data_IF_899966770945
#
_entry.id   IF_899966770945
#
_cell.length_a   1.000
_cell.length_b   1.000
_cell.length_c   1.000
_cell.angle_alpha   90.00
_cell.angle_beta   90.00
_cell.angle_gamma   90.00
#
_symmetry.space_group_name_H-M   'P 1'
#
loop_
_entity.id
_entity.type
_entity.pdbx_description
1 polymer ?
#
# COMPACT_ATOMS: atom_id res chain seq x y z
N UNK A 1 0.71 1.49 -29.67
CA UNK A 1 -0.16 3.00 -29.32
C UNK A 1 -1.06 2.04 -28.33
N UNK A 2 -0.63 0.88 -27.31
CA UNK A 2 -1.39 0.37 -26.50
C UNK A 2 -2.15 1.26 -25.67
N UNK A 3 -3.25 1.21 -25.06
CA UNK A 3 -3.79 1.38 -24.01
C UNK A 3 -3.40 0.57 -22.96
N UNK A 4 -2.39 1.30 -22.31
CA UNK A 4 -1.72 0.51 -21.14
C UNK A 4 -2.58 0.33 -19.86
N UNK A 5 -3.66 -0.80 -20.32
CA UNK A 5 -4.71 -0.80 -19.40
C UNK A 5 -3.92 -1.89 -18.07
N UNK A 6 -2.91 -1.24 -17.50
CA UNK A 6 -2.30 -1.82 -16.72
C UNK A 6 -3.16 -2.00 -15.12
N UNK A 7 -3.65 -3.01 -14.60
CA UNK A 7 -4.34 -2.64 -13.27
C UNK A 7 -3.38 -1.42 -12.39
N UNK A 8 -3.98 -0.59 -11.79
CA UNK A 8 -2.97 0.04 -10.39
C UNK A 8 -2.51 -0.55 -9.91
N UNK A 9 -1.98 -0.15 -9.21
CA UNK A 9 -0.88 -0.73 -7.60
C UNK A 9 -0.94 0.29 -6.70
N UNK A 10 -0.99 -0.84 -5.31
CA UNK A 10 -1.19 -0.17 -4.11
C UNK A 10 -0.30 -0.70 -3.31
N UNK A 11 0.58 -0.12 -2.56
CA UNK A 11 1.70 -0.44 -1.04
C UNK A 11 0.10 -0.34 0.09
N UNK A 12 0.20 -1.02 0.80
CA UNK A 12 -0.11 -1.17 1.89
C UNK A 12 0.57 -1.51 3.44
N UNK A 13 0.71 -0.75 4.14
CA UNK A 13 1.50 -0.59 5.57
C UNK A 13 1.35 -1.57 6.25
N UNK A 14 1.72 -2.21 6.71
CA UNK A 14 1.81 -3.46 7.73
C UNK A 14 0.23 -3.51 8.23
N UNK A 15 0.10 -2.57 9.21
CA UNK A 15 -1.25 -2.19 10.05
C UNK A 15 -2.47 -2.19 9.56
N UNK A 16 -2.60 -1.82 7.63
CA UNK A 16 -3.22 -1.86 7.21
C UNK A 16 -3.98 -3.38 6.61
N UNK A 17 -2.46 -3.94 6.38
CA UNK A 17 -2.82 -5.44 6.36
C UNK A 17 -3.31 -5.93 7.21
N UNK A 18 -3.06 -5.97 8.49
CA UNK A 18 -3.55 -6.08 10.08
C UNK A 18 -5.08 -5.71 9.83
N UNK A 19 -5.79 -5.07 9.22
CA UNK A 19 -6.65 -4.64 9.22
C UNK A 19 -7.60 -5.42 8.37
N UNK A 20 -7.19 -5.20 7.38
CA UNK A 20 -7.64 -6.21 6.28
C UNK A 20 -7.77 -7.72 6.80
N UNK A 21 -7.13 -8.21 6.79
CA UNK A 21 -6.60 -10.02 6.68
C UNK A 21 -6.90 -10.20 8.40
N UNK A 22 -6.47 -9.72 9.48
CA UNK A 22 -6.49 -10.01 10.48
C UNK A 22 -8.10 -9.93 11.19
N UNK A 23 -7.93 -8.52 11.96
CA UNK A 23 -9.39 -7.91 11.86
C UNK A 23 -10.82 -7.55 11.40
N UNK A 24 -10.39 -7.63 9.85
CA UNK A 24 -11.55 -7.84 8.68
C UNK A 24 -12.29 -6.54 9.33
N UNK A 25 -11.84 -5.09 9.04
CA UNK A 25 -12.31 -3.35 9.40
C UNK A 25 -13.09 -3.53 8.32
N UNK A 26 -14.51 -3.32 8.53
CA UNK A 26 -15.18 -2.99 7.51
C UNK A 26 -14.98 -1.49 6.85
N UNK A 27 -13.94 -0.68 6.92
CA UNK A 27 -13.50 0.45 6.56
C UNK A 27 -12.69 -0.13 5.45
N UNK A 28 -12.10 -1.30 5.54
CA UNK A 28 -11.33 -1.86 4.49
C UNK A 28 -12.04 -2.82 3.55
N UNK A 29 -12.92 -2.84 3.34
CA UNK A 29 -14.01 -3.55 2.88
C UNK A 29 -14.12 -3.25 1.20
N UNK A 30 -14.12 -1.88 0.46
CA UNK A 30 -13.99 -1.65 -0.48
C UNK A 30 -12.37 -1.95 -0.80
N UNK A 31 -11.66 -1.84 0.05
CA UNK A 31 -10.23 -2.01 -0.59
C UNK A 31 -10.55 -3.54 -0.63
N UNK A 32 -10.82 -4.25 0.21
CA UNK A 32 -10.76 -6.25 0.03
C UNK A 32 -11.31 -6.63 -1.18
N UNK A 33 -12.66 -5.54 -1.26
CA UNK A 33 -13.44 -6.27 -2.72
C UNK A 33 -12.51 -5.92 -3.79
N UNK A 34 -11.99 -4.73 -3.93
CA UNK A 34 -11.08 -4.46 -5.49
C UNK A 34 -9.95 -4.98 -5.36
N UNK A 35 -9.21 -5.95 -4.11
CA UNK A 35 -7.71 -6.81 -4.46
C UNK A 35 -8.52 -8.09 -4.89
N UNK A 36 -9.85 -8.52 -4.37
CA UNK A 36 -10.13 -9.78 -4.33
C UNK A 36 -10.44 -10.18 -6.28
N UNK A 37 -11.30 -8.91 -6.63
CA UNK A 37 -11.94 -9.16 -7.75
C UNK A 37 -10.52 -8.73 -8.99
N UNK A 38 -9.17 -8.35 -7.84
CA UNK A 38 -8.12 -8.34 -9.56
C UNK A 38 -8.27 -6.56 -10.03
N UNK A 39 -9.16 -5.58 -9.30
CA UNK A 39 -9.21 -4.26 -9.99
C UNK A 39 -7.71 -3.09 -9.74
N UNK A 40 -7.59 -3.94 -8.71
CA UNK A 40 -6.19 -3.34 -7.92
C UNK A 40 -4.76 -4.21 -7.45
N UNK A 41 -3.96 -4.07 -7.44
CA UNK A 41 -2.52 -5.17 -7.60
C UNK A 41 -2.16 -4.29 -6.11
N UNK A 42 -2.12 -4.79 -4.71
CA UNK A 42 -1.32 -4.98 -3.98
C UNK A 42 0.51 -5.49 -4.09
N UNK A 43 1.26 -4.62 -4.11
CA UNK A 43 2.80 -4.45 -4.02
C UNK A 43 3.81 -5.12 -2.99
N UNK A 44 4.26 -6.34 -2.89
CA UNK A 44 5.23 -5.75 -1.46
C UNK A 44 7.01 -6.05 -2.08
N UNK A 45 7.28 -6.12 -1.26
CA UNK A 45 8.98 -6.09 -1.08
C UNK A 45 9.84 -7.14 0.02
N UNK A 46 10.65 -8.03 -0.18
CA UNK A 46 11.11 -8.67 0.72
C UNK A 46 11.03 -8.25 2.11
N UNK A 47 11.56 -7.14 2.18
CA UNK A 47 11.50 -6.50 3.33
C UNK A 47 10.13 -6.13 4.33
N UNK A 48 9.13 -5.45 3.48
CA UNK A 48 7.75 -5.43 3.60
C UNK A 48 7.00 -6.64 4.23
N UNK A 49 7.25 -7.74 3.52
CA UNK A 49 7.03 -9.14 3.47
C UNK A 49 7.37 -9.75 5.01
N UNK A 50 8.82 -9.49 5.20
CA UNK A 50 9.33 -9.95 6.30
C UNK A 50 9.32 -9.15 7.64
N UNK A 51 8.67 -7.78 7.62
CA UNK A 51 7.91 -7.35 8.32
C UNK A 51 6.24 -8.07 8.94
N UNK A 52 5.31 -8.25 7.76
CA UNK A 52 4.54 -8.69 8.14
C UNK A 52 4.05 -10.07 8.39
N UNK A 53 5.43 -11.21 8.16
CA UNK A 53 6.01 -12.62 9.19
C UNK A 53 6.03 -12.29 10.79
N UNK A 54 6.61 -11.46 10.80
CA UNK A 54 7.24 -10.94 12.03
C UNK A 54 6.13 -10.47 12.45
N UNK A 55 5.29 -9.69 12.57
CA UNK A 55 4.09 -9.16 13.45
C UNK A 55 3.35 -10.10 13.64
N UNK A 56 3.05 -11.06 12.82
CA UNK A 56 2.08 -12.12 13.07
C UNK A 56 2.20 -13.12 14.09
N UNK A 57 3.77 -12.71 14.84
CA UNK A 57 4.13 -13.51 16.40
C UNK A 57 4.15 -12.01 17.04
N UNK A 58 3.25 -11.18 17.42
CA UNK A 58 3.14 -10.44 18.37
C UNK A 58 2.19 -10.58 18.89
N UNK A 59 2.82 -10.47 20.16
CA UNK A 59 1.12 -10.90 21.29
C UNK A 59 0.58 -9.98 21.27
N UNK A 60 -1.00 -10.45 21.85
CA UNK A 60 -1.70 -9.32 21.87
C UNK A 60 -2.66 -9.43 20.75
N UNK A 61 -1.98 -10.19 19.33
CA UNK A 61 -3.01 -10.24 18.14
C UNK A 61 -3.64 -11.61 18.24
N UNK A 62 -5.16 -11.26 17.70
CA UNK A 62 -5.80 -13.01 17.83
C UNK A 62 -5.78 -13.55 16.46
N UNK A 63 -3.81 -14.00 16.64
CA UNK A 63 -3.33 -15.18 16.01
C UNK A 63 -2.33 -16.21 16.32
N UNK A 64 -2.41 -17.12 16.00
CA UNK A 64 -2.16 -18.24 17.11
C UNK A 64 -1.21 -19.17 16.13
N UNK A 65 -0.94 -20.53 16.33
CA UNK A 65 0.01 -21.14 15.53
C UNK A 65 -1.35 -21.84 14.36
N UNK A 66 -2.35 -22.08 14.60
CA UNK A 66 -3.07 -22.53 13.73
C UNK A 66 -3.87 -21.88 12.70
N UNK A 67 -4.09 -20.48 13.17
CA UNK A 67 -4.43 -19.17 12.33
C UNK A 67 -3.20 -19.17 11.62
N UNK A 68 -1.86 -18.84 11.60
CA UNK A 68 -0.82 -18.02 11.23
C UNK A 68 -0.93 -18.35 9.86
N UNK A 69 -0.75 -19.35 9.37
CA UNK A 69 -0.23 -20.24 7.71
C UNK A 69 -1.19 -19.78 7.14
N UNK A 70 -2.36 -19.16 7.34
CA UNK A 70 -3.76 -18.78 6.24
C UNK A 70 -3.55 -17.61 6.13
N UNK A 71 -3.08 -17.26 7.07
CA UNK A 71 -2.86 -15.48 7.05
C UNK A 71 -1.57 -15.47 6.11
N UNK A 72 -0.55 -15.92 6.13
CA UNK A 72 0.56 -15.97 5.04
C UNK A 72 0.08 -15.91 3.81
N UNK A 73 -0.34 -17.25 3.59
CA UNK A 73 -1.39 -17.67 2.40
C UNK A 73 -2.19 -16.69 1.83
N UNK A 74 -2.86 -16.00 2.36
CA UNK A 74 -3.67 -15.34 1.82
C UNK A 74 -2.98 -13.57 1.28
N UNK A 75 -1.99 -13.79 2.20
CA UNK A 75 -1.11 -11.99 2.20
C UNK A 75 -0.75 -12.55 0.85
N UNK A 76 -0.04 -13.57 0.34
CA UNK A 76 1.23 -14.08 -0.46
C UNK A 76 0.13 -14.31 -2.36
N UNK A 77 -1.60 -14.36 -1.67
CA UNK A 77 -2.21 -14.70 -2.56
C UNK A 77 -2.62 -13.18 -3.60
N UNK A 78 -2.48 -12.19 -2.30
CA UNK A 78 -2.87 -10.70 -2.67
C UNK A 78 -2.07 -10.23 -3.23
N UNK A 79 -0.57 -10.51 -2.79
CA UNK A 79 0.37 -9.33 -3.04
C UNK A 79 0.88 -9.87 -4.44
N UNK A 80 1.72 -9.36 -5.08
CA UNK A 80 2.48 -9.05 -6.13
C UNK A 80 3.90 -9.22 -5.05
N UNK A 81 5.28 -9.78 -5.83
CA UNK A 81 6.61 -9.04 -5.14
C UNK A 81 7.13 -8.11 -6.49
N UNK A 82 7.60 -7.25 -6.11
CA UNK A 82 8.60 -6.47 -6.66
C UNK A 82 9.66 -7.12 -6.96
N UNK A 83 9.93 -6.90 -8.05
CA UNK A 83 11.35 -7.45 -8.62
C UNK A 83 12.44 -6.53 -8.12
N UNK A 84 14.09 -7.33 -7.38
CA UNK A 84 14.70 -5.96 -7.03
C UNK A 84 15.08 -5.25 -8.19
N UNK A 85 15.49 -4.20 -7.76
CA UNK A 85 16.04 -3.51 -8.54
C UNK A 85 17.35 -2.94 -9.18
N UNK A 86 17.81 -2.80 -9.98
CA UNK A 86 19.48 -2.62 -10.08
C UNK A 86 20.37 -1.97 -9.17
N UNK A 87 21.00 -2.36 -8.95
CA UNK A 87 21.83 -1.38 -7.73
C UNK A 87 22.22 -0.41 -8.62
N UNK A 88 22.49 1.16 -8.59
CA UNK A 88 22.40 1.96 -8.89
C UNK A 88 21.33 3.03 -9.36
N UNK A 89 19.97 2.55 -9.28
CA UNK A 89 18.56 2.84 -9.56
C UNK A 89 18.32 4.34 -8.65
N UNK A 90 18.95 5.16 -9.10
CA UNK A 90 18.46 6.61 -8.43
C UNK A 90 17.06 7.12 -8.16
N UNK A 91 16.89 6.48 -6.57
CA UNK A 91 15.35 6.70 -5.94
C UNK A 91 15.37 8.67 -6.03
N UNK A 92 14.80 9.28 -6.79
CA UNK A 92 14.19 10.78 -6.43
C UNK A 92 14.39 11.30 -5.29
N UNK A 93 14.66 12.53 -4.87
CA UNK A 93 13.92 12.88 -3.14
C UNK A 93 13.16 12.30 -2.35
N UNK A 94 13.18 10.84 -2.25
CA UNK A 94 12.05 10.67 -1.74
C UNK A 94 11.90 11.17 -0.31
N UNK A 95 10.60 11.17 0.22
CA UNK A 95 10.52 12.24 1.38
C UNK A 95 10.89 11.27 2.56
N UNK A 96 11.46 12.04 3.38
CA UNK A 96 12.01 10.85 4.73
C UNK A 96 11.06 10.64 5.31
N UNK A 97 10.83 9.79 6.13
CA UNK A 97 9.62 9.29 6.89
C UNK A 97 10.34 9.52 8.28
N UNK A 98 9.84 10.10 9.70
CA UNK A 98 10.59 10.26 10.53
C UNK A 98 10.53 8.80 11.38
N UNK A 99 9.52 7.96 11.20
CA UNK A 99 9.97 6.60 11.36
C UNK A 99 10.52 5.54 10.02
N UNK A 100 12.00 5.70 10.49
CA UNK A 100 12.97 4.69 9.71
C UNK A 100 12.27 3.37 8.97
N UNK A 101 11.60 2.36 9.89
CA UNK A 101 10.96 1.62 9.87
C UNK A 101 9.61 1.66 8.22
N UNK A 102 9.26 2.51 8.41
CA UNK A 102 8.35 2.72 7.56
C UNK A 102 9.02 2.95 6.31
N UNK A 103 10.08 3.99 5.84
CA UNK A 103 10.90 4.45 4.63
C UNK A 103 10.51 3.37 3.59
N UNK A 104 10.70 2.09 4.26
CA UNK A 104 10.62 0.89 2.94
C UNK A 104 9.39 1.14 2.01
N UNK A 105 8.53 1.51 2.62
CA UNK A 105 6.62 1.57 2.19
C UNK A 105 6.69 2.64 0.86
N UNK A 106 7.60 3.86 1.25
CA UNK A 106 7.55 4.91 0.18
C UNK A 106 8.81 4.61 -1.25
N UNK A 107 9.95 3.65 -0.48
CA UNK A 107 10.51 2.86 -1.48
C UNK A 107 9.62 2.25 -2.63
N UNK A 108 8.68 1.14 -2.16
CA UNK A 108 7.97 0.47 -2.62
C UNK A 108 7.35 0.84 -3.78
N UNK A 109 6.47 2.01 -2.96
CA UNK A 109 5.16 2.75 -3.88
C UNK A 109 5.83 3.64 -5.37
N UNK A 110 7.34 4.12 -4.96
CA UNK A 110 8.02 5.19 -5.87
C UNK A 110 8.64 3.45 -7.12
N UNK A 111 9.03 2.62 -6.64
CA UNK A 111 9.91 1.86 -7.84
C UNK A 111 8.74 1.02 -8.30
N UNK A 112 7.67 0.42 -7.10
CA UNK A 112 6.24 -0.27 -8.55
C UNK A 112 5.67 0.83 -9.25
N UNK A 113 5.56 2.28 -9.24
CA UNK A 113 4.51 3.23 -9.41
C UNK A 113 3.29 2.36 -9.05
N UNK A 114 3.40 2.76 -7.87
CA UNK A 114 1.68 2.70 -7.65
C UNK A 114 1.02 3.67 -7.16
N UNK A 115 -0.15 4.02 -7.35
CA UNK A 115 -0.75 5.09 -7.13
C UNK A 115 -0.79 5.75 -5.72
N UNK A 116 -1.15 4.79 -4.56
CA UNK A 116 -1.76 4.97 -3.20
C UNK A 116 -0.79 4.05 -2.41
N UNK A 117 -0.44 4.85 -1.34
CA UNK A 117 0.53 4.26 -0.41
C UNK A 117 -0.37 4.28 0.75
N UNK A 118 -1.43 3.20 1.36
CA UNK A 118 -1.90 3.52 2.51
C UNK A 118 -1.35 2.81 3.79
N UNK A 119 -2.04 3.78 4.68
CA UNK A 119 -1.41 3.75 6.36
C UNK A 119 -2.21 4.50 7.62
N UNK A 120 -2.00 3.75 8.54
CA UNK A 120 -2.45 4.68 9.57
C UNK A 120 -1.81 5.33 10.03
N UNK A 121 -0.52 5.52 10.10
CA UNK A 121 0.72 5.88 10.70
C UNK A 121 0.93 7.32 10.29
N UNK A 122 0.61 8.25 11.40
CA UNK A 122 0.64 9.90 11.57
C UNK A 122 2.21 10.35 10.68
N UNK A 123 3.18 9.84 10.87
CA UNK A 123 4.47 9.77 10.43
C UNK A 123 4.57 9.48 8.95
N UNK A 124 3.86 8.62 8.24
CA UNK A 124 3.50 8.37 6.55
C UNK A 124 2.49 9.56 6.68
N UNK A 125 1.36 9.47 6.91
CA UNK A 125 0.35 10.57 6.50
C UNK A 125 0.67 11.90 6.42
N UNK A 126 1.78 12.29 7.03
CA UNK A 126 2.49 13.82 7.48
C UNK A 126 3.44 14.47 5.79
N UNK A 127 3.49 12.91 5.35
CA UNK A 127 4.44 13.18 3.91
C UNK A 127 3.38 13.21 3.01
N UNK A 128 1.73 13.25 2.65
CA UNK A 128 1.31 12.79 2.21
C UNK A 128 1.21 13.67 0.96
N UNK A 129 1.38 15.30 1.07
CA UNK A 129 1.26 16.61 -0.26
C UNK A 129 2.89 16.13 -0.66
N UNK A 130 3.88 15.69 0.11
CA UNK A 130 5.15 16.09 -0.32
C UNK A 130 5.10 14.88 -1.58
N UNK A 131 4.77 13.73 -0.78
CA UNK A 131 4.51 12.51 -1.93
C UNK A 131 3.45 12.60 -3.03
N UNK A 132 2.93 13.20 -3.12
CA UNK A 132 1.74 13.51 -4.28
C UNK A 132 2.66 14.33 -5.22
N UNK A 133 3.53 15.36 -4.52
CA UNK A 133 3.80 16.44 -5.18
C UNK A 133 5.33 16.31 -6.16
N UNK A 134 5.76 15.07 -4.94
CA UNK A 134 7.46 14.98 -5.81
C UNK A 134 7.20 13.39 -6.80
N UNK A 135 6.16 12.65 -5.48
CA UNK A 135 6.84 10.85 -6.34
C UNK A 135 5.38 10.91 -6.91
N UNK A 136 3.87 11.99 -7.07
CA UNK A 136 3.41 10.97 -7.90
C UNK A 136 2.48 10.11 -7.25
N UNK A 137 2.05 9.67 -6.23
CA UNK A 137 1.46 8.68 -5.57
C UNK A 137 1.07 9.63 -3.78
N UNK A 138 -0.64 9.09 -3.78
CA UNK A 138 -1.33 9.48 -2.61
C UNK A 138 -0.73 8.76 -1.50
N UNK A 139 -0.85 9.71 -0.44
CA UNK A 139 -1.01 8.53 1.03
C UNK A 139 -2.24 8.98 1.75
N UNK A 140 -3.03 7.53 1.94
CA UNK A 140 -4.08 7.63 2.46
C UNK A 140 -4.38 7.10 3.44
N UNK A 141 -5.34 7.14 4.37
CA UNK A 141 -5.83 6.07 4.84
C UNK A 141 -6.61 5.29 4.79
N UNK A 142 -7.03 3.77 5.33
CA UNK A 142 -7.75 3.05 4.14
C UNK A 142 -9.18 3.32 4.01
N UNK A 143 -9.80 4.32 4.86
CA UNK A 143 -11.20 4.44 5.10
C UNK A 143 -11.38 5.93 3.61
N UNK A 144 -10.70 6.50 3.33
CA UNK A 144 -10.23 7.51 2.35
C UNK A 144 -10.28 7.16 1.22
N UNK A 145 -9.90 5.62 1.11
CA UNK A 145 -9.64 4.68 -0.48
C UNK A 145 -10.78 4.88 -1.43
N UNK A 146 -10.57 4.85 -2.35
CA UNK A 146 -11.68 4.50 -3.20
C UNK A 146 -10.48 4.31 -4.85
N UNK A 147 -11.13 3.47 -5.54
CA UNK A 147 -10.97 3.23 -6.73
C UNK A 147 -11.14 4.39 -7.67
N UNK A 148 -12.14 5.02 -7.83
CA UNK A 148 -12.50 5.74 -8.44
C UNK A 148 -12.29 6.99 -7.72
N UNK A 149 -11.31 7.78 -8.30
CA UNK A 149 -10.11 9.28 -7.44
C UNK A 149 -11.51 10.20 -7.81
N UNK A 150 -11.62 10.90 -6.20
CA UNK A 150 -12.44 12.18 -6.62
C UNK A 150 -12.06 12.57 -7.85
N UNK A 151 -13.64 12.76 -8.61
CA UNK A 151 -13.14 13.38 -9.80
C UNK A 151 -12.78 15.32 -8.62
N UNK A 152 -11.29 15.38 -9.66
CA UNK A 152 -11.15 17.03 -8.83
C UNK A 152 -12.18 17.84 -9.60
N UNK A 153 -13.26 18.65 -8.90
CA UNK A 153 -14.30 19.23 -9.68
C UNK A 153 -13.12 19.75 -10.85
N UNK A 154 -13.41 19.01 -11.90
CA UNK A 154 -13.37 20.07 -13.14
C UNK A 154 -13.73 21.50 -12.90
N UNK A 155 -12.48 22.12 -12.36
CA UNK A 155 -12.99 23.94 -12.64
C UNK A 155 -13.39 23.75 -14.39
N UNK A 156 -14.72 23.80 -14.12
CA UNK A 156 -15.54 23.94 -15.65
C UNK A 156 -14.91 24.98 -15.99
N UNK A 157 -14.42 25.25 -17.12
CA UNK A 157 -13.72 26.91 -17.41
C UNK A 157 -15.10 27.49 -17.92
N UNK A 158 -15.50 28.13 -16.88
CA UNK A 158 -16.85 28.81 -17.44
C UNK A 158 -16.65 29.15 -18.59
N UNK A 159 -17.97 29.60 -19.32
CA UNK A 159 -17.81 30.00 -20.81
C UNK A 159 -17.71 31.37 -20.66
#
# INVERSE_FOLDING_TARGET
>A
MGNDCSVPRIVLDTNVCLDLLVFRDPACLPLHDALQRGVVHAMTRTDCRDEWLRVLHYPGLPVDDASRPALVAAFDAWTHLAPALPTGAAAPSLPRCADPDDQKFLELAWETGARWLLSKDKALLKLASRAQRVCRFAILQPQAWSLVEPQHPVLNPMP
#
